data_IF_642543823405
#
_entry.id   IF_642543823405
#
_cell.length_a   1.000
_cell.length_b   1.000
_cell.length_c   1.000
_cell.angle_alpha   90.00
_cell.angle_beta   90.00
_cell.angle_gamma   90.00
#
_symmetry.space_group_name_H-M   'P 1'
#
loop_
_entity.id
_entity.type
_entity.pdbx_description
1 polymer ?
#
# COMPACT_ATOMS: atom_id res chain seq x y z
N UNK A 1 24.40 -3.01 -4.62
CA UNK A 1 23.56 -2.34 -3.32
C UNK A 1 22.37 -1.27 -3.55
N UNK A 2 22.00 -1.64 -4.57
CA UNK A 2 20.35 -1.36 -4.86
C UNK A 2 19.08 -2.28 -4.91
N UNK A 3 19.52 -3.69 -4.56
CA UNK A 3 18.26 -4.97 -4.47
C UNK A 3 17.59 -4.41 -2.92
N UNK A 4 18.36 -4.26 -1.64
CA UNK A 4 17.41 -3.72 -0.20
C UNK A 4 16.90 -2.44 -0.15
N UNK A 5 17.06 -1.54 -1.33
CA UNK A 5 16.76 -0.42 -0.80
C UNK A 5 15.40 -0.19 -1.91
N UNK A 6 15.29 -0.75 -3.18
CA UNK A 6 14.37 -1.48 -3.56
C UNK A 6 13.16 -2.02 -3.39
N UNK A 7 13.36 -3.65 -2.87
CA UNK A 7 12.66 -3.88 -1.62
C UNK A 7 11.92 -3.26 -1.00
N UNK A 8 12.50 -2.47 -0.21
CA UNK A 8 11.93 -1.91 0.93
C UNK A 8 11.05 -0.62 0.56
N UNK A 9 11.36 -0.15 -0.28
CA UNK A 9 10.32 0.86 -1.31
C UNK A 9 9.22 0.50 -1.26
N UNK A 10 9.43 -0.81 -2.53
CA UNK A 10 8.16 -1.67 -2.79
C UNK A 10 7.08 -2.30 -1.49
N UNK A 11 7.73 -2.65 0.03
CA UNK A 11 6.85 -2.96 0.66
C UNK A 11 6.57 -2.17 1.21
N UNK A 12 6.89 -0.68 1.23
CA UNK A 12 6.61 0.39 1.57
C UNK A 12 5.61 0.74 1.06
N UNK A 13 5.39 0.88 0.09
CA UNK A 13 4.49 1.61 -1.36
C UNK A 13 3.02 0.71 -1.04
N UNK A 14 3.76 -1.28 -1.30
CA UNK A 14 2.42 -2.44 -1.02
C UNK A 14 1.89 -2.07 0.04
N UNK A 15 2.40 -1.36 1.36
CA UNK A 15 1.69 -1.17 2.74
C UNK A 15 0.64 -0.15 2.59
N UNK A 16 1.28 0.65 1.56
CA UNK A 16 0.45 2.16 1.99
C UNK A 16 -0.66 2.03 1.07
N UNK A 17 -0.73 1.00 0.10
CA UNK A 17 -2.20 0.41 -0.93
C UNK A 17 -2.58 -0.16 0.03
N UNK A 18 -2.30 -0.96 0.55
CA UNK A 18 -3.23 -2.04 1.58
C UNK A 18 -4.12 -1.00 2.60
N UNK A 19 -2.71 -0.37 2.99
CA UNK A 19 -3.54 0.52 4.52
C UNK A 19 -5.32 1.54 3.36
N UNK A 20 -4.81 2.20 2.25
CA UNK A 20 -6.10 2.66 1.41
C UNK A 20 -6.96 1.84 1.07
N UNK A 21 -6.99 0.70 0.85
CA UNK A 21 -7.83 -0.65 0.29
C UNK A 21 -8.83 -0.81 1.99
N UNK A 22 -7.95 -0.98 2.80
CA UNK A 22 -8.28 -1.21 4.35
C UNK A 22 -9.43 0.69 4.62
N UNK A 23 -8.74 1.39 4.13
CA UNK A 23 -9.61 2.88 4.31
C UNK A 23 -11.19 3.12 3.92
N UNK A 24 -11.44 2.08 3.37
CA UNK A 24 -13.13 2.11 3.11
C UNK A 24 -13.52 1.78 3.96
N UNK A 25 -13.18 0.96 5.09
CA UNK A 25 -13.92 0.03 6.18
C UNK A 25 -14.24 1.61 7.38
N UNK A 26 -13.48 2.50 7.32
CA UNK A 26 -13.12 3.55 8.45
C UNK A 26 -13.45 4.55 7.77
N UNK A 27 -13.94 4.86 6.94
CA UNK A 27 -14.74 6.46 6.32
C UNK A 27 -13.89 7.63 5.35
N UNK A 28 -12.59 6.64 4.50
CA UNK A 28 -11.24 7.16 4.30
C UNK A 28 -11.69 7.24 2.85
N UNK A 29 -12.10 6.18 2.13
CA UNK A 29 -13.00 6.29 0.55
C UNK A 29 -14.58 5.88 0.28
N UNK A 30 -14.70 6.27 -0.95
CA UNK A 30 -16.28 6.45 -1.42
C UNK A 30 -16.00 6.37 -2.62
N UNK A 31 -17.12 4.96 -3.02
CA UNK A 31 -17.21 5.18 -4.49
C UNK A 31 -16.26 4.37 -5.28
N UNK A 32 -15.92 4.99 -6.53
CA UNK A 32 -15.21 4.30 -7.96
C UNK A 32 -13.71 4.36 -6.84
N UNK A 33 -13.03 5.24 -5.75
CA UNK A 33 -11.74 4.98 -4.82
C UNK A 33 -11.58 3.60 -4.31
N UNK A 34 -12.78 3.02 -4.00
CA UNK A 34 -12.71 1.69 -3.33
C UNK A 34 -12.26 0.56 -4.35
N UNK A 35 -12.74 0.77 -5.42
CA UNK A 35 -12.51 0.12 -6.81
C UNK A 35 -11.11 -0.04 -7.15
N UNK A 36 -10.96 1.77 -7.39
CA UNK A 36 -8.96 2.08 -7.91
C UNK A 36 -7.89 1.22 -6.85
N UNK A 37 -8.52 1.48 -5.44
CA UNK A 37 -7.63 0.96 -4.38
C UNK A 37 -7.00 -0.43 -4.16
N UNK A 38 -8.05 -0.91 -4.58
CA UNK A 38 -7.89 -2.78 -4.69
C UNK A 38 -6.76 -2.57 -6.19
N UNK A 39 -7.70 -2.02 -7.51
CA UNK A 39 -6.49 -2.59 -8.16
C UNK A 39 -4.68 -1.74 -7.69
N UNK A 40 -4.52 -0.88 -7.27
CA UNK A 40 -3.62 -0.47 -7.16
C UNK A 40 -2.57 -1.48 -6.39
N UNK A 41 -3.14 -1.97 -5.16
CA UNK A 41 -2.94 -2.61 -4.53
C UNK A 41 -2.31 -4.12 -4.93
N UNK A 42 -2.67 -4.56 -6.11
CA UNK A 42 -2.47 -5.42 -6.57
C UNK A 42 -1.27 -5.21 -7.69
N UNK A 43 -1.13 -4.24 -8.07
CA UNK A 43 -0.38 -3.85 -9.17
C UNK A 43 0.84 -4.24 -8.16
N UNK A 44 1.23 -3.39 -7.24
CA UNK A 44 2.10 -2.58 -6.11
C UNK A 44 2.48 -4.14 -5.57
N UNK A 45 1.85 -5.05 -5.03
CA UNK A 45 2.49 -6.95 -4.39
C UNK A 45 2.91 -7.08 -5.92
N UNK A 46 2.37 -7.06 -6.61
CA UNK A 46 3.15 -7.35 -8.36
C UNK A 46 4.61 -7.05 -8.30
N UNK A 47 4.43 -5.31 -7.66
CA UNK A 47 5.98 -5.28 -8.14
C UNK A 47 6.91 -5.47 -6.90
N UNK A 48 6.30 -5.72 -5.29
CA UNK A 48 7.28 -5.94 -4.66
C UNK A 48 7.73 -7.49 -4.73
N UNK A 49 6.65 -8.65 -5.18
CA UNK A 49 6.77 -9.61 -5.54
C UNK A 49 8.03 -9.70 -6.55
N UNK A 50 8.31 -8.79 -7.72
CA UNK A 50 9.10 -8.51 -8.68
C UNK A 50 10.52 -8.23 -8.10
N UNK A 51 10.61 -7.82 -6.92
CA UNK A 51 11.47 -7.01 -6.28
C UNK A 51 12.43 -7.87 -5.49
N UNK A 52 11.60 -9.02 -5.30
CA UNK A 52 12.03 -9.73 -4.33
C UNK A 52 11.21 -10.34 -3.07
N UNK A 53 9.95 -9.65 -2.92
CA UNK A 53 9.46 -9.95 -1.53
C UNK A 53 8.84 -11.38 -1.15
N UNK A 54 8.77 -11.90 -0.15
CA UNK A 54 8.67 -13.08 0.43
C UNK A 54 7.58 -12.72 0.86
N UNK A 55 6.42 -14.02 1.04
CA UNK A 55 5.18 -14.18 1.05
C UNK A 55 5.11 -13.51 2.53
N UNK A 56 5.98 -13.78 3.67
CA UNK A 56 6.11 -13.38 4.55
C UNK A 56 6.03 -11.90 5.23
N UNK A 57 6.87 -11.19 4.29
CA UNK A 57 7.42 -9.58 4.09
C UNK A 57 6.21 -9.24 3.57
N UNK A 58 5.33 -9.98 3.00
CA UNK A 58 3.98 -9.48 2.24
C UNK A 58 2.97 -9.19 3.58
N UNK A 59 3.01 -10.34 3.82
CA UNK A 59 1.95 -10.41 5.32
C UNK A 59 2.01 -9.41 6.18
N UNK A 60 3.28 -9.32 6.34
CA UNK A 60 3.84 -8.19 7.34
C UNK A 60 3.15 -6.76 6.74
N UNK A 61 3.61 -6.47 6.24
CA UNK A 61 3.23 -4.99 5.76
C UNK A 61 1.92 -5.35 5.55
N UNK A 62 0.97 -6.04 5.23
CA UNK A 62 -0.34 -6.26 5.28
C UNK A 62 -1.00 -5.56 6.95
N UNK A 63 -0.08 -6.55 7.63
CA UNK A 63 -0.94 -6.85 9.25
C UNK A 63 -0.58 -5.08 9.78
N UNK A 64 0.86 -4.81 9.41
CA UNK A 64 0.67 -3.58 9.63
C UNK A 64 0.15 -2.38 9.41
N UNK A 65 -0.15 -2.24 7.39
CA UNK A 65 -0.97 -1.76 6.87
C UNK A 65 -2.64 -1.94 8.01
N UNK A 66 -2.73 -2.42 8.00
CA UNK A 66 -4.37 -2.85 8.92
C UNK A 66 -4.19 -2.78 10.15
N UNK A 67 -3.46 -2.73 10.69
CA UNK A 67 -3.23 -1.91 12.42
C UNK A 67 -2.95 -0.28 12.42
N UNK A 68 -2.65 0.10 11.24
CA UNK A 68 -2.50 1.52 11.20
C UNK A 68 -3.66 2.27 10.69
N UNK A 69 -4.81 1.50 9.71
CA UNK A 69 -6.11 1.33 9.64
C UNK A 69 -6.95 1.47 11.04
N UNK A 70 -6.77 0.91 11.32
CA UNK A 70 -7.22 0.55 12.50
C UNK A 70 -7.29 2.10 13.84
N UNK A 71 -5.86 2.22 14.12
CA UNK A 71 -5.90 2.67 15.00
C UNK A 71 -6.08 4.46 14.47
N UNK A 72 -6.19 4.71 13.48
CA UNK A 72 -6.74 5.97 12.72
C UNK A 72 -4.93 6.73 11.94
N UNK A 73 -3.86 6.31 12.24
CA UNK A 73 -2.31 6.54 11.91
C UNK A 73 -2.18 5.89 10.41
N UNK A 74 -1.59 6.55 9.66
CA UNK A 74 -0.93 6.74 8.14
C UNK A 74 0.20 6.20 7.99
N UNK A 75 0.49 4.50 7.21
CA UNK A 75 2.16 4.33 6.94
C UNK A 75 2.71 5.39 6.69
N UNK A 76 4.08 5.61 5.85
CA UNK A 76 5.05 6.70 5.68
C UNK A 76 4.63 7.14 4.26
N UNK A 77 4.60 5.96 3.09
CA UNK A 77 4.20 6.55 2.15
C UNK A 77 2.83 5.86 1.48
N UNK A 78 1.59 6.42 2.39
CA UNK A 78 0.51 6.47 1.73
C UNK A 78 -0.01 7.95 1.57
N UNK A 79 0.94 9.07 1.30
CA UNK A 79 0.51 10.51 1.31
C UNK A 79 -0.13 10.97 1.51
N UNK A 80 -0.78 12.35 0.72
CA UNK A 80 -1.77 13.20 1.86
C UNK A 80 -2.95 12.60 1.68
N UNK A 81 -3.39 12.02 0.40
CA UNK A 81 -4.31 11.77 0.29
C UNK A 81 -4.61 10.08 -0.56
N UNK A 82 -6.03 9.70 -1.27
CA UNK A 82 -5.47 8.09 -2.27
C UNK A 82 -5.41 8.58 -3.49
N UNK A 83 -5.75 9.77 -3.91
CA UNK A 83 -5.55 10.44 -5.15
C UNK A 83 -3.91 10.83 -5.60
N UNK A 84 -3.74 11.39 -4.46
CA UNK A 84 -2.02 11.49 -4.30
C UNK A 84 -1.52 10.44 -4.34
N UNK A 85 -1.80 9.56 -3.52
CA UNK A 85 -0.58 8.44 -3.72
C UNK A 85 -0.66 7.23 -5.17
N UNK A 86 -2.37 7.49 -6.05
CA UNK A 86 -2.50 6.79 -6.78
C UNK A 86 -1.33 7.50 -7.92
N UNK A 87 -1.49 8.92 -8.10
CA UNK A 87 -1.06 9.55 -9.19
C UNK A 87 1.18 9.45 -8.81
N UNK A 88 1.21 9.07 -7.52
CA UNK A 88 2.36 9.21 -7.50
C UNK A 88 3.04 7.68 -7.77
N UNK A 89 2.22 6.75 -7.66
CA UNK A 89 2.64 5.45 -7.51
C UNK A 89 2.35 4.44 -9.14
N UNK A 90 1.63 4.95 -9.91
CA UNK A 90 1.09 4.82 -11.35
C UNK A 90 1.42 5.60 -12.44
N UNK A 91 2.64 6.49 -11.68
CA UNK A 91 3.60 7.59 -12.82
C UNK A 91 4.52 5.88 -13.32
#
# INVERSE_FOLDING_TARGET
MSDLVELQRALDLYGAAVYWHFSRRYGGLVGEQTEDAASVRDVLRSKAVGAGASEEQLDDARRYAHCCAIDHRKPLMAGASFRTFEKEVLR
#
